data_IF_428262005116
#
_entry.id   IF_428262005116
#
_cell.length_a   1.000
_cell.length_b   1.000
_cell.length_c   1.000
_cell.angle_alpha   90.00
_cell.angle_beta   90.00
_cell.angle_gamma   90.00
#
_symmetry.space_group_name_H-M   'P 1'
#
loop_
_entity.id
_entity.type
_entity.pdbx_description
1 polymer ?
#
# COMPACT_ATOMS: atom_id res chain seq x y z
N UNK A 1 -13.93 -77.46 4.89
CA UNK A 1 -15.18 -76.99 5.53
C UNK A 1 -14.90 -76.65 6.88
N UNK A 2 -14.45 -75.25 7.03
CA UNK A 2 -14.61 -74.31 8.07
C UNK A 2 -15.90 -73.38 8.58
N UNK A 3 -16.07 -73.66 9.81
CA UNK A 3 -17.43 -72.84 10.03
C UNK A 3 -16.96 -70.99 10.17
N UNK A 4 -17.96 -70.77 9.83
CA UNK A 4 -17.55 -68.97 9.97
C UNK A 4 -18.68 -68.94 11.29
N UNK A 5 -17.89 -68.80 12.46
CA UNK A 5 -18.48 -68.12 13.64
C UNK A 5 -19.03 -66.68 13.35
N UNK A 6 -20.34 -66.61 13.52
CA UNK A 6 -21.19 -65.27 14.00
C UNK A 6 -21.50 -64.36 15.02
N UNK A 7 -20.35 -63.37 15.01
CA UNK A 7 -20.02 -62.78 16.33
C UNK A 7 -21.51 -62.01 16.58
N UNK A 8 -22.06 -62.29 17.09
CA UNK A 8 -23.65 -61.28 17.96
C UNK A 8 -23.23 -60.04 18.32
N UNK A 9 -22.87 -59.21 18.53
CA UNK A 9 -22.80 -58.11 19.36
C UNK A 9 -24.68 -58.06 20.27
N UNK A 10 -24.80 -57.97 21.43
CA UNK A 10 -25.79 -57.85 21.77
C UNK A 10 -25.53 -56.23 22.61
N UNK A 11 -26.02 -55.79 22.42
CA UNK A 11 -26.20 -54.14 23.00
C UNK A 11 -27.49 -54.49 24.11
N UNK A 12 -26.97 -54.10 24.98
CA UNK A 12 -27.83 -53.96 25.89
C UNK A 12 -28.42 -52.45 26.02
N UNK A 13 -29.68 -52.01 26.19
CA UNK A 13 -30.60 -50.67 26.15
C UNK A 13 -29.76 -50.43 27.54
N UNK A 14 -29.52 -49.45 27.49
CA UNK A 14 -29.39 -48.41 28.80
C UNK A 14 -30.33 -46.92 28.56
N UNK A 15 -31.63 -47.37 30.19
CA UNK A 15 -32.35 -46.15 29.75
C UNK A 15 -31.38 -45.32 30.54
N UNK A 16 -31.28 -43.79 30.45
CA UNK A 16 -30.71 -43.13 31.42
C UNK A 16 -31.85 -41.71 31.49
N UNK A 17 -32.78 -41.59 32.16
CA UNK A 17 -33.52 -40.61 32.51
C UNK A 17 -32.92 -39.31 33.08
N UNK A 18 -33.47 -38.39 32.94
CA UNK A 18 -33.62 -36.72 33.67
C UNK A 18 -32.29 -35.90 33.27
N UNK A 19 -32.05 -34.98 32.87
CA UNK A 19 -32.97 -34.02 33.24
C UNK A 19 -32.60 -32.55 31.72
N UNK A 20 -34.39 -32.32 31.76
CA UNK A 20 -34.17 -30.63 31.24
C UNK A 20 -33.25 -29.32 31.94
N UNK A 21 -32.65 -28.65 31.06
CA UNK A 21 -31.73 -27.55 31.22
C UNK A 21 -32.87 -26.53 31.48
N UNK A 22 -33.34 -26.13 32.53
CA UNK A 22 -34.52 -24.94 33.24
C UNK A 22 -33.03 -23.69 32.40
N UNK A 23 -33.58 -23.38 30.97
CA UNK A 23 -33.09 -21.51 31.13
C UNK A 23 -33.33 -20.60 31.88
N UNK A 24 -32.45 -20.00 32.63
CA UNK A 24 -32.76 -18.90 33.70
C UNK A 24 -32.66 -17.77 33.00
N UNK A 25 -34.13 -16.82 33.20
CA UNK A 25 -34.62 -15.45 32.72
C UNK A 25 -33.86 -14.80 33.87
N UNK A 26 -32.50 -14.10 33.80
CA UNK A 26 -32.32 -13.27 35.11
C UNK A 26 -33.18 -11.93 34.62
N UNK A 27 -34.91 -11.89 35.92
CA UNK A 27 -34.62 -10.47 35.70
C UNK A 27 -34.13 -9.70 36.89
N UNK A 28 -33.67 -7.99 36.69
CA UNK A 28 -32.80 -7.45 37.11
C UNK A 28 -34.14 -6.73 37.49
N UNK A 29 -34.67 -6.31 39.09
CA UNK A 29 -34.93 -5.95 39.30
C UNK A 29 -34.58 -4.52 40.43
N UNK A 30 -34.56 -3.17 40.54
CA UNK A 30 -34.29 -2.53 41.36
C UNK A 30 -35.22 -1.53 41.57
N UNK A 31 -35.18 -1.67 42.91
CA UNK A 31 -35.68 -0.51 43.80
C UNK A 31 -37.50 -0.51 44.54
N UNK A 32 -37.09 -0.14 45.52
CA UNK A 32 -38.47 0.27 46.65
C UNK A 32 -39.80 -0.36 46.49
N UNK A 33 -40.29 -0.93 47.57
CA UNK A 33 -40.71 -0.23 48.85
C UNK A 33 -41.45 -1.40 49.96
N UNK A 34 -40.99 -0.50 51.20
CA UNK A 34 -41.54 -1.35 52.43
C UNK A 34 -42.92 -1.41 52.51
N UNK A 35 -43.47 -2.39 53.38
CA UNK A 35 -44.64 -2.79 53.62
C UNK A 35 -44.80 -4.14 54.41
N UNK A 36 -44.38 -5.00 55.86
CA UNK A 36 -45.68 -4.83 56.60
C UNK A 36 -46.07 -6.50 56.29
N UNK A 37 -45.91 -7.46 56.83
CA UNK A 37 -46.50 -8.69 57.47
C UNK A 37 -48.13 -8.82 57.67
N UNK A 38 -48.59 -9.90 57.16
CA UNK A 38 -49.57 -10.27 57.90
C UNK A 38 -49.64 -12.17 57.78
N UNK A 39 -50.15 -12.42 59.02
CA UNK A 39 -50.20 -13.93 59.16
C UNK A 39 -51.67 -14.30 59.14
N UNK A 40 -51.94 -14.83 58.57
CA UNK A 40 -53.78 -15.74 58.49
C UNK A 40 -53.42 -16.94 57.91
N UNK A 41 -53.19 -18.24 59.13
CA UNK A 41 -54.01 -19.71 58.75
C UNK A 41 -55.20 -19.67 58.92
N UNK A 42 -55.77 -20.22 57.82
CA UNK A 42 -57.17 -21.22 57.76
C UNK A 42 -57.39 -22.40 57.58
N UNK A 43 -56.93 -23.16 58.36
CA UNK A 43 -57.78 -24.84 58.61
C UNK A 43 -59.45 -24.08 58.56
N UNK A 44 -59.98 -25.07 57.82
CA UNK A 44 -61.59 -25.72 58.40
C UNK A 44 -61.50 -27.02 57.32
N UNK A 45 -61.67 -27.94 57.83
CA UNK A 45 -62.41 -28.80 58.82
C UNK A 45 -63.51 -29.30 57.20
N UNK A 46 -63.13 -30.82 57.89
CA UNK A 46 -63.72 -32.06 57.41
C UNK A 46 -64.93 -32.50 58.13
N UNK A 47 -65.83 -32.06 58.78
CA UNK A 47 -67.02 -32.73 59.68
C UNK A 47 -68.28 -33.17 58.77
N UNK A 48 -68.50 -34.69 58.64
CA UNK A 48 -69.79 -35.39 58.14
C UNK A 48 -70.32 -35.29 59.52
N UNK A 49 -71.84 -34.99 59.82
CA UNK A 49 -72.48 -35.30 60.69
C UNK A 49 -73.34 -36.42 60.38
N UNK A 50 -73.46 -37.48 61.25
CA UNK A 50 -73.77 -38.56 61.19
C UNK A 50 -75.67 -38.26 61.21
N UNK A 51 -76.51 -38.89 60.42
CA UNK A 51 -77.71 -39.85 60.73
C UNK A 51 -78.55 -39.15 61.45
N UNK A 52 -79.39 -38.42 61.40
CA UNK A 52 -81.30 -38.96 62.12
C UNK A 52 -81.79 -39.68 61.58
N UNK A 53 -82.69 -40.88 62.72
CA UNK A 53 -83.43 -41.13 62.44
C UNK A 53 -84.84 -40.80 62.37
N UNK A 54 -85.82 -41.29 61.71
CA UNK A 54 -87.54 -41.12 61.64
C UNK A 54 -87.75 -41.76 60.07
N UNK A 55 -88.76 -42.02 60.34
CA UNK A 55 -90.08 -42.69 60.86
C UNK A 55 -90.54 -44.23 60.17
N UNK A 56 -90.93 -44.88 61.14
CA UNK A 56 -91.26 -45.89 61.28
C UNK A 56 -92.82 -45.66 60.55
N UNK A 57 -93.26 -45.82 59.61
CA UNK A 57 -94.39 -45.80 58.94
C UNK A 57 -94.87 -47.21 59.64
N UNK A 58 -95.72 -46.97 60.14
CA UNK A 58 -96.64 -48.33 60.79
C UNK A 58 -97.37 -49.13 60.01
N UNK A 59 -96.96 -50.33 59.69
CA UNK A 59 -97.94 -51.16 59.12
C UNK A 59 -98.98 -51.40 59.57
N UNK A 60 -100.00 -50.51 59.10
CA UNK A 60 -101.56 -50.51 59.85
C UNK A 60 -101.87 -52.18 59.46
N UNK A 61 -101.53 -53.26 59.83
CA UNK A 61 -101.88 -54.31 60.15
C UNK A 61 -103.55 -54.29 61.11
N UNK A 62 -104.38 -53.63 60.84
CA UNK A 62 -105.77 -54.05 61.11
C UNK A 62 -106.07 -55.20 61.09
N UNK A 63 -105.73 -56.16 62.21
CA UNK A 63 -106.69 -57.39 62.40
C UNK A 63 -108.02 -57.05 62.38
N UNK A 64 -108.60 -56.52 60.79
CA UNK A 64 -109.70 -56.42 61.22
C UNK A 64 -110.17 -57.88 61.04
N UNK A 65 -111.61 -57.96 62.45
CA UNK A 65 -111.60 -58.82 62.86
C UNK A 65 -112.40 -59.90 61.44
N UNK A 66 -111.49 -60.77 61.26
CA UNK A 66 -112.24 -61.58 59.90
C UNK A 66 -113.52 -62.57 60.17
N UNK A 67 -114.56 -61.54 59.77
CA UNK A 67 -115.80 -61.75 59.70
C UNK A 67 -116.44 -62.36 58.69
N UNK A 68 -117.01 -63.60 59.16
CA UNK A 68 -117.64 -64.37 57.78
C UNK A 68 -119.06 -64.21 58.20
N UNK A 69 -119.54 -63.54 57.01
CA UNK A 69 -120.98 -62.86 56.97
C UNK A 69 -121.94 -64.28 56.15
N UNK A 70 -122.95 -65.26 56.79
CA UNK A 70 -123.82 -65.98 56.26
C UNK A 70 -124.77 -65.61 56.10
N UNK A 71 -125.43 -65.61 54.79
CA UNK A 71 -127.02 -65.25 54.48
C UNK A 71 -127.41 -66.62 53.96
N UNK A 72 -128.69 -66.87 54.20
CA UNK A 72 -129.41 -68.19 53.90
C UNK A 72 -130.12 -67.76 52.52
N UNK A 73 -129.60 -68.32 51.06
CA UNK A 73 -130.40 -68.01 50.36
C UNK A 73 -131.43 -69.31 49.39
N UNK A 74 -131.09 -70.47 50.00
CA UNK A 74 -132.20 -71.44 49.75
C UNK A 74 -132.44 -72.52 50.97
N UNK A 75 -133.66 -72.76 50.87
CA UNK A 75 -133.76 -73.89 52.10
C UNK A 75 -134.20 -74.86 51.48
N UNK A 76 -134.23 -76.26 51.29
CA UNK A 76 -135.03 -77.72 50.46
C UNK A 76 -134.91 -78.12 51.13
N UNK A 77 -136.14 -78.83 51.44
CA UNK A 77 -136.32 -80.54 51.68
C UNK A 77 -136.52 -81.13 51.09
N UNK A 78 -135.33 -82.19 51.26
CA UNK A 78 -135.15 -83.43 50.41
C UNK A 78 -135.59 -84.60 51.65
N UNK A 79 -136.85 -85.30 51.64
CA UNK A 79 -137.22 -86.29 52.46
C UNK A 79 -137.01 -85.83 53.54
N UNK A 80 -136.35 -86.77 54.61
CA UNK A 80 -136.79 -86.11 56.35
C UNK A 80 -135.29 -85.65 56.60
N UNK A 81 -134.61 -84.31 55.22
CA UNK A 81 -133.51 -83.89 55.16
C UNK A 81 -133.81 -82.79 54.88
N UNK A 82 -133.40 -81.53 56.16
CA UNK A 82 -132.83 -80.01 55.47
C UNK A 82 -131.89 -79.48 54.72
N UNK A 83 -132.23 -79.36 53.29
CA UNK A 83 -130.74 -78.71 52.90
C UNK A 83 -130.56 -77.32 52.97
N UNK A 84 -129.63 -76.61 53.64
CA UNK A 84 -129.72 -75.10 53.59
C UNK A 84 -128.32 -74.48 52.77
N UNK A 85 -128.54 -74.02 52.24
CA UNK A 85 -127.85 -73.32 50.91
C UNK A 85 -127.30 -71.75 51.44
N UNK A 86 -126.14 -71.03 51.88
CA UNK A 86 -125.92 -69.79 52.10
C UNK A 86 -124.62 -69.17 50.87
N UNK A 87 -125.00 -68.31 50.96
CA UNK A 87 -124.32 -67.13 50.51
C UNK A 87 -123.10 -66.73 51.92
N UNK A 88 -121.69 -67.02 52.02
CA UNK A 88 -120.43 -66.78 52.60
C UNK A 88 -119.67 -66.10 52.04
N UNK A 89 -119.93 -64.64 52.29
CA UNK A 89 -119.05 -63.32 52.43
C UNK A 89 -117.78 -63.52 53.42
N UNK A 90 -116.63 -62.76 53.22
CA UNK A 90 -115.51 -62.31 53.80
C UNK A 90 -115.23 -61.20 53.85
N UNK A 91 -114.50 -60.42 55.06
CA UNK A 91 -113.96 -58.91 54.55
C UNK A 91 -112.57 -59.35 54.37
N UNK A 92 -111.78 -60.35 54.88
CA UNK A 92 -110.21 -60.65 54.46
C UNK A 92 -110.32 -60.20 53.02
N UNK A 93 -111.58 -60.50 52.18
CA UNK A 93 -111.37 -61.06 50.69
C UNK A 93 -111.91 -59.91 49.77
N UNK A 94 -112.88 -58.45 50.81
CA UNK A 94 -112.87 -57.63 49.94
C UNK A 94 -112.19 -56.51 50.46
N UNK A 95 -111.03 -56.80 51.30
CA UNK A 95 -110.15 -55.47 51.76
C UNK A 95 -108.70 -56.15 50.96
N UNK A 96 -108.92 -57.42 50.56
CA UNK A 96 -107.53 -57.86 49.76
C UNK A 96 -107.49 -57.26 48.11
N UNK A 97 -109.21 -57.08 47.86
CA UNK A 97 -109.97 -56.89 46.15
C UNK A 97 -109.74 -54.97 46.58
N UNK A 98 -109.83 -54.69 47.37
CA UNK A 98 -109.46 -53.49 47.36
C UNK A 98 -108.36 -52.35 47.31
N UNK A 99 -107.76 -53.40 47.90
CA UNK A 99 -105.39 -53.28 47.76
C UNK A 99 -105.28 -53.36 46.91
N UNK A 100 -105.72 -54.64 46.00
CA UNK A 100 -105.17 -54.84 45.05
C UNK A 100 -105.71 -53.74 43.94
N UNK A 101 -106.88 -52.66 43.81
CA UNK A 101 -107.40 -51.59 42.98
C UNK A 101 -106.71 -50.92 42.97
N UNK A 102 -106.62 -50.21 44.45
CA UNK A 102 -105.86 -49.16 44.96
C UNK A 102 -104.69 -49.60 44.08
N UNK A 103 -104.12 -50.31 43.93
CA UNK A 103 -102.09 -50.41 43.67
C UNK A 103 -102.74 -50.10 42.02
N UNK A 104 -103.76 -50.60 41.03
CA UNK A 104 -104.18 -50.68 40.08
C UNK A 104 -103.98 -51.80 39.14
N UNK A 105 -104.05 -53.32 40.33
CA UNK A 105 -103.94 -54.62 40.07
C UNK A 105 -105.50 -54.81 39.41
N UNK A 106 -105.57 -55.29 38.38
CA UNK A 106 -106.43 -55.64 37.58
C UNK A 106 -107.49 -56.89 38.59
N UNK A 107 -108.55 -56.79 39.03
CA UNK A 107 -109.28 -57.67 40.29
C UNK A 107 -110.18 -58.25 38.79
N UNK A 108 -110.24 -59.66 38.54
CA UNK A 108 -111.53 -60.64 37.66
C UNK A 108 -111.98 -61.30 38.89
N UNK A 109 -113.68 -61.05 38.81
CA UNK A 109 -114.49 -61.97 39.64
C UNK A 109 -114.83 -63.14 38.89
N UNK A 110 -114.48 -64.06 39.45
CA UNK A 110 -115.46 -65.68 38.77
C UNK A 110 -116.66 -65.72 39.50
N UNK A 111 -117.25 -66.53 38.48
CA UNK A 111 -118.54 -67.41 39.48
C UNK A 111 -119.06 -67.45 40.48
N UNK A 112 -119.66 -67.53 41.21
CA UNK A 112 -119.88 -67.50 42.62
C UNK A 112 -119.84 -69.40 42.89
N UNK A 113 -118.94 -69.99 43.66
CA UNK A 113 -118.43 -71.34 43.71
C UNK A 113 -119.15 -71.72 44.71
N UNK A 114 -119.86 -73.15 44.59
CA UNK A 114 -120.85 -74.01 45.63
C UNK A 114 -119.95 -75.13 46.51
N UNK A 115 -119.81 -74.84 47.40
CA UNK A 115 -118.82 -75.42 48.39
C UNK A 115 -119.74 -76.27 49.37
N UNK A 116 -119.38 -77.92 49.91
CA UNK A 116 -120.01 -78.57 50.77
C UNK A 116 -120.11 -78.04 52.25
N UNK A 117 -119.66 -77.02 52.64
CA UNK A 117 -120.17 -76.09 54.00
C UNK A 117 -119.85 -74.94 54.18
N UNK A 118 -120.03 -73.98 55.02
CA UNK A 118 -119.54 -72.48 54.86
C UNK A 118 -118.32 -72.29 55.47
N UNK A 119 -117.74 -73.29 56.42
CA UNK A 119 -116.47 -73.24 56.45
C UNK A 119 -115.41 -73.75 55.57
N UNK A 120 -115.87 -74.52 54.83
CA UNK A 120 -115.68 -74.79 53.37
C UNK A 120 -115.21 -73.53 52.91
N UNK A 121 -116.61 -72.91 52.47
CA UNK A 121 -116.23 -71.42 51.75
C UNK A 121 -115.85 -70.45 52.37
N UNK A 122 -115.89 -70.01 53.60
CA UNK A 122 -114.46 -69.26 54.57
C UNK A 122 -113.47 -69.46 53.85
N UNK A 123 -112.23 -70.54 54.40
CA UNK A 123 -111.15 -71.05 54.10
C UNK A 123 -110.90 -70.60 52.43
N UNK A 124 -111.58 -71.09 51.50
CA UNK A 124 -111.57 -70.60 50.14
C UNK A 124 -111.20 -69.16 49.62
N UNK A 125 -112.48 -68.58 50.58
CA UNK A 125 -112.41 -67.12 50.30
C UNK A 125 -111.15 -66.25 51.15
N UNK A 126 -111.00 -66.79 52.31
CA UNK A 126 -109.43 -66.42 53.01
C UNK A 126 -107.94 -66.79 51.61
N UNK A 127 -108.01 -68.27 51.51
CA UNK A 127 -106.66 -68.30 51.16
C UNK A 127 -107.00 -67.48 49.39
N UNK A 128 -108.11 -67.20 48.73
CA UNK A 128 -108.46 -65.95 47.97
C UNK A 128 -107.62 -64.85 47.89
N UNK A 129 -108.11 -64.19 49.53
CA UNK A 129 -107.67 -62.97 49.75
C UNK A 129 -105.94 -63.23 50.10
N UNK A 130 -105.43 -64.09 50.50
CA UNK A 130 -103.93 -64.40 50.87
C UNK A 130 -103.33 -64.53 49.38
N UNK A 131 -103.61 -64.82 48.04
CA UNK A 131 -103.10 -65.09 47.14
C UNK A 131 -103.27 -63.33 46.40
N UNK A 132 -104.74 -63.03 46.69
CA UNK A 132 -104.44 -61.34 45.97
C UNK A 132 -103.12 -60.24 46.82
N UNK A 133 -103.22 -60.61 48.49
CA UNK A 133 -102.32 -60.19 48.89
C UNK A 133 -100.58 -60.29 48.64
N UNK A 134 -100.97 -61.07 48.84
CA UNK A 134 -99.30 -61.96 47.57
C UNK A 134 -98.94 -61.03 46.46
N UNK A 135 -100.26 -61.17 45.52
CA UNK A 135 -99.62 -60.62 43.93
C UNK A 135 -99.79 -58.92 44.37
N UNK A 136 -100.34 -58.06 45.45
CA UNK A 136 -100.76 -56.45 45.73
C UNK A 136 -98.72 -56.43 46.53
N UNK A 137 -98.25 -57.21 47.16
CA UNK A 137 -96.88 -57.51 47.84
C UNK A 137 -95.98 -57.48 46.88
N UNK A 138 -95.93 -58.16 46.10
CA UNK A 138 -95.07 -58.36 45.36
C UNK A 138 -94.72 -57.49 44.09
N UNK A 139 -96.20 -56.43 43.38
CA UNK A 139 -96.51 -55.64 43.02
C UNK A 139 -95.70 -54.59 43.44
N UNK A 140 -95.92 -54.09 44.40
CA UNK A 140 -95.33 -53.01 45.26
C UNK A 140 -93.98 -53.11 45.25
N UNK A 141 -93.38 -53.85 45.52
CA UNK A 141 -92.09 -54.39 45.30
C UNK A 141 -91.48 -54.35 44.16
N UNK A 142 -92.05 -54.76 43.32
CA UNK A 142 -91.28 -54.62 41.93
C UNK A 142 -91.23 -53.26 41.54
N UNK A 143 -92.03 -51.99 41.92
CA UNK A 143 -92.65 -50.83 41.64
C UNK A 143 -91.77 -50.10 42.05
N UNK A 144 -90.92 -50.17 43.49
CA UNK A 144 -89.96 -49.84 44.14
C UNK A 144 -88.95 -49.92 43.64
N UNK A 145 -88.70 -51.26 43.07
CA UNK A 145 -87.35 -51.89 42.59
C UNK A 145 -87.15 -51.43 41.32
N UNK A 146 -88.19 -50.59 40.14
CA UNK A 146 -88.13 -50.20 39.13
C UNK A 146 -87.97 -48.93 39.30
N UNK A 147 -88.65 -48.45 40.29
CA UNK A 147 -88.02 -47.16 40.70
C UNK A 147 -86.13 -46.60 40.95
N UNK A 148 -86.05 -47.39 41.82
CA UNK A 148 -84.44 -47.70 42.09
C UNK A 148 -83.67 -47.82 40.90
N UNK A 149 -83.77 -48.91 39.86
CA UNK A 149 -83.72 -49.06 38.77
C UNK A 149 -83.35 -47.96 37.61
N UNK A 150 -84.57 -47.30 37.87
CA UNK A 150 -84.67 -45.95 36.46
C UNK A 150 -84.08 -44.71 37.42
N UNK A 151 -83.89 -44.60 38.73
CA UNK A 151 -82.81 -43.57 39.27
C UNK A 151 -81.37 -43.90 39.22
N UNK A 152 -81.06 -45.46 38.94
CA UNK A 152 -79.73 -45.69 38.76
C UNK A 152 -79.21 -45.63 37.15
N UNK A 153 -80.54 -45.99 36.51
CA UNK A 153 -80.14 -45.20 34.69
C UNK A 153 -80.00 -44.07 34.80
N UNK A 154 -80.83 -43.30 35.45
CA UNK A 154 -80.38 -41.93 34.67
C UNK A 154 -79.60 -41.14 35.21
N UNK A 155 -79.05 -42.05 36.57
CA UNK A 155 -77.50 -41.26 37.10
C UNK A 155 -75.82 -41.83 36.16
N UNK A 156 -76.41 -43.10 35.77
CA UNK A 156 -75.28 -43.80 35.05
C UNK A 156 -75.72 -42.89 33.09
N UNK A 157 -76.68 -42.91 32.81
CA UNK A 157 -76.70 -41.83 31.82
C UNK A 157 -75.94 -40.80 32.00
N UNK A 158 -76.52 -40.00 33.25
CA UNK A 158 -76.09 -38.33 33.16
C UNK A 158 -74.36 -38.81 33.39
N UNK A 159 -73.65 -39.71 34.28
CA UNK A 159 -71.83 -40.05 33.85
C UNK A 159 -71.55 -40.23 32.27
N UNK A 160 -72.21 -40.50 31.63
CA UNK A 160 -71.94 -41.24 30.44
C UNK A 160 -71.77 -39.98 29.34
N UNK A 161 -73.09 -38.88 29.80
CA UNK A 161 -72.94 -37.85 28.58
C UNK A 161 -71.71 -36.89 29.61
N UNK A 162 -71.20 -37.18 30.71
CA UNK A 162 -70.50 -36.18 31.23
C UNK A 162 -68.71 -36.68 30.62
N UNK A 163 -68.87 -37.80 30.66
CA UNK A 163 -67.79 -38.52 29.61
C UNK A 163 -66.90 -38.03 28.04
N UNK A 164 -68.51 -37.98 27.81
CA UNK A 164 -68.26 -37.90 26.40
C UNK A 164 -68.37 -36.20 26.12
N UNK A 165 -69.25 -35.25 26.48
CA UNK A 165 -67.99 -34.06 27.02
C UNK A 165 -66.98 -33.92 27.32
N UNK A 166 -66.36 -34.61 28.39
CA UNK A 166 -65.20 -34.48 28.52
C UNK A 166 -64.14 -34.95 27.24
N UNK A 167 -64.64 -35.77 27.02
CA UNK A 167 -63.57 -36.81 25.71
C UNK A 167 -63.74 -35.22 24.42
N UNK A 168 -64.66 -34.68 24.57
CA UNK A 168 -64.97 -33.95 22.99
C UNK A 168 -64.11 -32.69 23.52
N UNK A 169 -63.77 -32.56 24.55
CA UNK A 169 -62.87 -31.02 25.10
C UNK A 169 -61.43 -31.50 25.11
N UNK A 170 -61.07 -32.82 25.48
CA UNK A 170 -59.68 -33.62 25.11
C UNK A 170 -59.08 -33.30 23.58
N UNK A 171 -60.42 -34.02 22.77
CA UNK A 171 -60.00 -34.17 21.66
C UNK A 171 -60.20 -32.79 20.63
N UNK A 172 -60.49 -31.59 21.29
CA UNK A 172 -60.66 -30.14 21.06
C UNK A 172 -59.16 -29.76 21.08
N UNK A 173 -58.87 -30.31 22.16
CA UNK A 173 -56.97 -29.66 23.01
C UNK A 173 -55.95 -30.01 22.04
N UNK A 174 -56.44 -31.03 21.95
CA UNK A 174 -55.68 -31.98 21.36
C UNK A 174 -55.29 -31.66 19.58
N UNK A 175 -56.47 -31.53 19.74
CA UNK A 175 -56.25 -30.94 17.64
C UNK A 175 -55.76 -29.27 18.08
N UNK A 176 -55.94 -28.77 18.45
CA UNK A 176 -55.53 -27.46 18.75
C UNK A 176 -53.52 -27.54 18.91
N UNK A 177 -53.02 -28.28 19.88
CA UNK A 177 -52.17 -28.59 20.16
C UNK A 177 -51.56 -29.18 19.06
N UNK A 178 -52.12 -29.87 17.89
CA UNK A 178 -51.12 -30.52 16.53
C UNK A 178 -51.16 -29.70 15.92
N UNK A 179 -52.34 -28.90 15.72
CA UNK A 179 -52.19 -27.85 14.76
C UNK A 179 -51.08 -26.60 15.30
N UNK A 180 -50.88 -25.93 16.67
CA UNK A 180 -49.68 -25.37 16.94
C UNK A 180 -48.41 -26.11 16.88
N UNK A 181 -48.34 -27.39 17.07
CA UNK A 181 -47.09 -27.90 16.32
C UNK A 181 -46.53 -27.94 14.94
N UNK A 182 -47.49 -28.82 14.37
CA UNK A 182 -47.27 -28.08 13.03
C UNK A 182 -46.83 -26.91 11.96
N UNK A 183 -47.82 -25.86 13.04
CA UNK A 183 -47.40 -24.36 12.59
C UNK A 183 -45.85 -24.22 12.99
N UNK A 184 -45.36 -24.57 14.19
CA UNK A 184 -44.20 -24.38 14.54
C UNK A 184 -42.67 -25.13 13.68
N UNK A 185 -43.36 -26.01 13.56
CA UNK A 185 -42.64 -27.15 12.94
C UNK A 185 -41.74 -26.85 11.34
N UNK A 186 -43.27 -26.11 11.11
CA UNK A 186 -42.92 -25.28 9.44
C UNK A 186 -41.96 -24.04 9.18
N UNK A 187 -42.03 -23.62 10.66
CA UNK A 187 -41.29 -22.25 10.73
C UNK A 187 -39.76 -22.78 11.70
N UNK A 188 -40.27 -23.71 11.87
CA UNK A 188 -38.18 -24.38 12.33
C UNK A 188 -37.84 -25.00 10.75
N UNK A 189 -38.29 -25.02 10.09
CA UNK A 189 -37.93 -25.62 8.80
C UNK A 189 -37.55 -24.84 7.74
N UNK A 190 -38.56 -23.86 7.91
CA UNK A 190 -38.15 -22.66 7.02
C UNK A 190 -36.61 -21.64 7.65
N UNK A 191 -36.36 -21.58 8.27
CA UNK A 191 -35.62 -20.87 9.71
C UNK A 191 -34.09 -21.79 9.09
N UNK A 192 -34.32 -23.13 9.32
CA UNK A 192 -33.08 -24.03 8.82
C UNK A 192 -32.67 -23.72 7.95
N UNK A 193 -33.58 -23.83 6.57
CA UNK A 193 -33.15 -23.59 5.19
C UNK A 193 -32.26 -21.89 5.38
N UNK A 194 -33.22 -20.99 5.76
CA UNK A 194 -32.16 -19.78 5.72
C UNK A 194 -30.99 -19.96 6.80
N UNK A 195 -31.03 -20.54 7.59
CA UNK A 195 -29.62 -20.44 8.01
C UNK A 195 -28.58 -21.30 7.17
N UNK A 196 -28.92 -22.57 6.25
CA UNK A 196 -28.18 -23.24 5.33
C UNK A 196 -27.83 -22.42 4.26
N UNK A 197 -29.08 -21.50 3.89
CA UNK A 197 -28.60 -20.53 2.58
C UNK A 197 -27.54 -18.99 3.08
N UNK A 198 -27.65 -19.13 4.23
CA UNK A 198 -27.16 -17.92 5.01
C UNK A 198 -25.42 -18.36 4.91
N UNK A 199 -24.99 -19.68 5.61
CA UNK A 199 -23.91 -20.37 5.84
C UNK A 199 -23.17 -20.61 4.62
N UNK A 200 -23.97 -20.89 3.05
CA UNK A 200 -23.27 -21.09 2.15
C UNK A 200 -22.82 -20.04 1.57
N UNK A 201 -23.69 -18.62 1.69
CA UNK A 201 -22.83 -17.17 1.33
C UNK A 201 -21.85 -16.77 2.22
N UNK A 202 -21.71 -17.14 3.56
CA UNK A 202 -20.82 -16.42 3.88
C UNK A 202 -19.48 -17.07 3.67
N UNK A 203 -19.92 -18.50 3.69
CA UNK A 203 -18.59 -19.50 3.16
C UNK A 203 -17.54 -19.06 1.45
N UNK A 204 -19.09 -18.61 0.54
CA UNK A 204 -18.46 -18.17 -0.45
C UNK A 204 -18.01 -16.46 -0.84
N UNK A 205 -18.43 -15.89 0.44
CA UNK A 205 -17.81 -14.76 0.39
C UNK A 205 -16.04 -14.16 1.16
N UNK A 206 -15.91 -15.40 2.22
CA UNK A 206 -15.02 -15.84 2.61
C UNK A 206 -13.70 -16.96 1.44
N UNK A 207 -14.09 -17.10 0.85
CA UNK A 207 -13.29 -17.72 -0.37
C UNK A 207 -12.89 -16.47 -1.09
N UNK A 208 -14.20 -15.60 -1.36
CA UNK A 208 -13.69 -14.34 -2.69
C UNK A 208 -13.01 -13.79 -2.07
N UNK A 209 -13.15 -13.36 -0.74
CA UNK A 209 -11.86 -12.22 -0.03
C UNK A 209 -10.84 -13.16 0.15
N UNK A 210 -10.44 -14.39 0.37
CA UNK A 210 -9.03 -14.60 0.73
C UNK A 210 -8.58 -14.71 -0.49
N UNK A 211 -9.30 -15.01 -1.99
CA UNK A 211 -8.47 -14.30 -3.23
C UNK A 211 -8.30 -13.53 -3.70
N UNK A 212 -9.13 -12.27 -3.22
CA UNK A 212 -8.55 -10.78 -3.10
C UNK A 212 -7.42 -10.67 -2.23
N UNK A 213 -7.75 -10.79 -1.64
CA UNK A 213 -5.94 -10.81 -0.42
C UNK A 213 -4.86 -10.94 -1.41
N UNK A 214 -4.84 -12.46 -1.58
CA UNK A 214 -3.75 -12.95 -2.45
C UNK A 214 -3.10 -11.86 -3.61
N UNK A 215 -4.16 -11.77 -4.26
CA UNK A 215 -4.45 -11.16 -5.45
C UNK A 215 -3.46 -9.47 -5.18
N UNK A 216 -4.16 -8.86 -3.99
CA UNK A 216 -3.82 -7.36 -3.04
C UNK A 216 -2.43 -7.84 -2.87
N UNK A 217 -1.73 -8.63 -1.72
CA UNK A 217 -0.72 -9.37 -1.89
C UNK A 217 0.37 -8.82 -2.76
N UNK A 218 0.11 -9.94 -3.67
CA UNK A 218 1.24 -10.33 -5.14
C UNK A 218 1.34 -8.91 -5.61
N UNK A 219 0.04 -7.68 -5.49
CA UNK A 219 0.22 -6.61 -6.36
C UNK A 219 1.11 -5.55 -5.78
N UNK A 220 1.11 -5.68 -4.16
CA UNK A 220 2.40 -4.88 -3.32
C UNK A 220 3.67 -5.15 -3.38
N UNK A 221 4.00 -6.75 -3.65
CA UNK A 221 4.97 -7.41 -3.62
C UNK A 221 5.81 -6.89 -5.01
N UNK A 222 4.59 -6.68 -6.56
CA UNK A 222 5.09 -6.20 -7.72
C UNK A 222 5.56 -4.65 -7.49
N UNK A 223 4.73 -3.70 -6.83
CA UNK A 223 4.95 -2.55 -6.71
C UNK A 223 6.20 -1.97 -6.20
N UNK A 224 6.77 -2.94 -4.65
CA UNK A 224 8.16 -2.72 -4.32
C UNK A 224 9.46 -3.29 -5.11
N UNK A 225 9.23 -4.20 -6.13
CA UNK A 225 10.17 -4.71 -6.91
C UNK A 225 10.42 -3.60 -7.73
N UNK A 226 9.50 -2.74 -8.66
CA UNK A 226 9.51 -2.19 -9.13
C UNK A 226 9.79 -0.96 -8.98
N UNK A 227 9.62 -0.49 -7.78
CA UNK A 227 10.24 0.68 -6.88
C UNK A 227 11.93 0.42 -6.68
N UNK A 228 11.85 -0.83 -6.49
CA UNK A 228 13.73 -1.28 -6.24
C UNK A 228 14.49 -0.77 -7.89
N UNK A 229 13.60 -1.45 -8.51
CA UNK A 229 13.91 -1.19 -9.81
C UNK A 229 13.96 0.15 -10.54
N UNK A 230 13.21 0.84 -10.00
CA UNK A 230 13.28 2.33 -10.97
C UNK A 230 14.37 2.89 -9.86
N UNK A 231 14.91 2.60 -8.34
CA UNK A 231 15.94 3.39 -7.58
C UNK A 231 17.06 2.66 -8.02
N UNK A 232 17.41 1.51 -8.17
CA UNK A 232 18.89 1.39 -9.30
C UNK A 232 19.05 2.13 -10.54
N UNK A 233 17.96 2.42 -11.48
CA UNK A 233 17.80 2.49 -12.99
C UNK A 233 18.52 4.13 -12.97
N UNK A 234 17.53 4.93 -11.47
CA UNK A 234 18.24 6.00 -11.08
C UNK A 234 19.17 6.21 -10.74
N UNK A 235 19.90 5.54 -10.20
CA UNK A 235 21.62 5.07 -9.24
C UNK A 235 22.46 5.15 -10.31
N UNK A 236 21.82 4.15 -11.65
CA UNK A 236 22.84 4.00 -12.52
C UNK A 236 22.81 5.52 -13.62
N UNK A 237 21.48 5.89 -13.87
CA UNK A 237 21.86 7.35 -14.07
C UNK A 237 22.68 8.51 -14.10
N UNK A 238 22.55 8.39 -12.79
CA UNK A 238 23.93 9.36 -12.07
C UNK A 238 24.92 9.19 -12.08
N UNK A 239 25.44 7.59 -11.84
CA UNK A 239 26.44 7.27 -12.04
C UNK A 239 27.30 7.92 -13.46
N UNK A 240 26.63 7.58 -14.07
CA UNK A 240 26.56 7.66 -16.02
C UNK A 240 27.00 9.19 -16.57
N UNK A 241 26.18 10.27 -15.30
CA UNK A 241 26.25 11.68 -15.75
C UNK A 241 27.15 12.10 -15.62
N UNK A 242 27.57 11.43 -13.87
CA UNK A 242 29.03 12.07 -12.91
C UNK A 242 29.96 11.67 -13.58
N UNK A 243 30.02 10.17 -14.71
CA UNK A 243 31.31 9.79 -15.33
C UNK A 243 31.27 10.70 -16.68
N UNK A 244 29.76 10.89 -17.16
CA UNK A 244 30.22 11.74 -18.48
C UNK A 244 30.58 13.72 -18.39
N UNK A 245 30.23 13.71 -16.98
CA UNK A 245 30.80 15.48 -16.58
C UNK A 245 32.30 14.86 -16.60
N UNK A 246 32.60 14.20 -15.79
CA UNK A 246 34.54 14.44 -15.84
C UNK A 246 34.61 14.10 -16.76
N UNK A 247 34.13 13.32 -17.94
CA UNK A 247 34.93 12.80 -19.53
C UNK A 247 35.11 13.98 -19.80
N UNK A 248 34.28 14.79 -19.86
CA UNK A 248 33.59 16.35 -20.58
C UNK A 248 34.79 17.27 -20.34
N UNK A 249 34.93 17.23 -19.10
CA UNK A 249 36.30 18.36 -18.03
C UNK A 249 37.68 17.45 -18.45
N UNK A 250 37.89 16.41 -18.78
CA UNK A 250 39.30 15.64 -18.89
C UNK A 250 39.30 16.15 -20.37
N UNK A 251 38.15 16.14 -21.01
CA UNK A 251 38.40 17.31 -22.71
C UNK A 251 38.39 18.54 -22.29
N UNK A 252 38.04 18.79 -22.36
CA UNK A 252 37.95 20.89 -22.09
C UNK A 252 39.54 21.00 -21.31
N UNK A 253 39.90 20.31 -20.49
CA UNK A 253 41.57 20.15 -20.04
C UNK A 253 42.46 19.87 -21.04
N UNK A 254 42.38 18.79 -21.60
CA UNK A 254 43.34 18.25 -22.77
C UNK A 254 43.21 19.50 -23.97
N UNK A 255 42.23 19.73 -24.17
CA UNK A 255 41.97 21.18 -25.58
C UNK A 255 42.81 22.22 -24.50
N UNK A 256 42.70 23.10 -23.68
CA UNK A 256 43.49 24.00 -23.08
C UNK A 256 44.97 23.75 -23.06
N UNK A 257 45.28 22.00 -22.96
CA UNK A 257 46.21 21.98 -23.04
C UNK A 257 47.49 21.90 -24.25
N UNK A 258 46.30 21.74 -25.15
CA UNK A 258 47.14 21.25 -26.81
C UNK A 258 46.91 22.46 -27.15
N UNK A 259 46.04 23.65 -27.00
CA UNK A 259 46.29 24.83 -27.81
C UNK A 259 47.06 25.81 -27.08
N UNK A 260 48.08 25.56 -25.79
CA UNK A 260 49.06 26.39 -25.04
C UNK A 260 50.49 25.27 -25.71
N UNK A 261 50.29 24.22 -26.03
CA UNK A 261 51.27 23.57 -26.48
C UNK A 261 51.37 23.40 -27.80
N UNK A 262 50.60 24.12 -28.80
CA UNK A 262 50.52 24.39 -30.13
C UNK A 262 50.80 26.34 -30.15
N UNK A 263 50.61 26.91 -29.17
CA UNK A 263 51.40 28.43 -29.26
C UNK A 263 52.76 28.59 -28.71
N UNK A 264 53.14 27.46 -27.96
CA UNK A 264 54.66 27.61 -27.50
C UNK A 264 55.57 26.74 -28.79
N UNK A 265 55.00 25.70 -29.76
CA UNK A 265 55.41 25.52 -30.77
C UNK A 265 55.81 26.38 -31.94
N UNK A 266 54.52 27.11 -32.05
CA UNK A 266 54.65 28.68 -32.93
C UNK A 266 55.64 29.40 -32.52
N UNK A 267 56.07 29.77 -30.95
CA UNK A 267 57.05 30.71 -30.87
C UNK A 267 58.38 29.98 -31.08
N UNK A 268 58.39 28.61 -30.67
CA UNK A 268 59.71 27.76 -31.05
C UNK A 268 60.18 27.98 -32.41
N UNK A 269 59.21 27.71 -33.12
CA UNK A 269 59.05 27.85 -34.68
C UNK A 269 59.61 29.38 -35.27
N UNK A 270 58.89 30.00 -34.52
CA UNK A 270 59.43 31.96 -34.69
C UNK A 270 60.97 32.21 -34.64
N UNK A 271 61.29 31.36 -33.36
CA UNK A 271 62.74 31.69 -33.01
C UNK A 271 63.71 30.97 -33.51
N UNK A 272 63.18 29.88 -34.25
CA UNK A 272 64.16 28.81 -34.98
C UNK A 272 64.49 29.58 -36.67
N UNK A 273 63.27 30.15 -36.80
CA UNK A 273 63.30 31.01 -37.94
C UNK A 273 64.57 32.36 -38.38
N UNK A 274 63.64 32.57 -36.82
CA UNK A 274 65.09 33.94 -36.74
C UNK A 274 65.90 33.59 -36.63
N UNK A 275 66.56 32.56 -36.28
CA UNK A 275 68.12 32.56 -35.86
C UNK A 275 68.44 32.12 -37.52
N UNK A 276 67.74 31.50 -38.09
CA UNK A 276 68.38 30.91 -39.49
C UNK A 276 69.02 32.00 -40.25
N UNK A 277 67.50 33.22 -39.90
CA UNK A 277 67.95 34.43 -40.69
C UNK A 277 69.56 35.02 -40.12
N UNK A 278 69.41 34.92 -38.93
CA UNK A 278 70.83 35.72 -38.20
C UNK A 278 71.68 35.09 -39.11
N UNK A 279 71.95 33.68 -39.15
CA UNK A 279 72.88 33.15 -39.25
C UNK A 279 73.46 33.29 -40.97
N UNK A 280 72.06 33.32 -41.60
CA UNK A 280 72.66 33.94 -43.20
C UNK A 280 73.31 35.07 -43.29
N UNK A 281 72.84 36.19 -42.19
CA UNK A 281 73.25 37.53 -41.89
C UNK A 281 74.82 37.51 -41.42
N UNK A 282 75.38 37.02 -41.23
CA UNK A 282 76.52 36.23 -40.03
C UNK A 282 77.14 36.09 -41.45
N UNK A 283 77.06 34.91 -42.18
CA UNK A 283 77.22 34.26 -43.51
C UNK A 283 77.81 35.51 -44.29
N UNK A 284 76.78 36.38 -44.69
CA UNK A 284 77.02 37.23 -45.92
C UNK A 284 78.30 38.20 -45.50
N UNK A 285 78.22 38.79 -43.90
CA UNK A 285 79.29 39.36 -42.81
C UNK A 285 80.85 38.65 -43.33
N UNK A 286 80.50 37.41 -43.09
CA UNK A 286 81.83 36.78 -42.88
C UNK A 286 82.23 36.52 -44.48
N UNK A 287 81.91 36.37 -45.59
CA UNK A 287 82.09 36.87 -46.50
C UNK A 287 82.69 37.80 -47.23
N UNK A 288 82.03 38.97 -46.86
CA UNK A 288 82.51 40.27 -46.79
C UNK A 288 83.71 40.77 -46.03
N UNK A 289 83.56 40.28 -45.08
CA UNK A 289 85.41 40.46 -43.99
C UNK A 289 85.97 39.72 -44.68
N UNK A 290 85.92 38.15 -45.37
CA UNK A 290 87.09 37.36 -45.86
C UNK A 290 87.32 38.20 -47.51
N UNK A 291 86.84 38.60 -48.29
CA UNK A 291 86.55 39.52 -49.10
C UNK A 291 88.05 40.67 -49.14
N UNK A 292 87.27 41.45 -48.21
CA UNK A 292 88.13 42.61 -47.41
C UNK A 292 89.64 42.30 -47.32
N UNK A 293 89.70 41.30 -46.57
CA UNK A 293 91.14 40.58 -46.30
C UNK A 293 91.71 40.11 -47.28
N UNK A 294 91.28 39.38 -48.49
CA UNK A 294 92.00 38.82 -49.21
C UNK A 294 92.33 39.95 -50.53
N UNK A 295 91.55 41.50 -50.37
CA UNK A 295 92.08 42.51 -51.18
C UNK A 295 93.13 43.28 -50.13
N UNK A 296 93.06 43.31 -48.83
CA UNK A 296 94.40 44.30 -48.32
C UNK A 296 95.17 43.20 -48.40
N UNK A 297 95.63 41.71 -48.33
CA UNK A 297 96.15 40.77 -48.41
C UNK A 297 97.73 40.87 -50.25
N UNK A 298 96.42 41.28 -51.01
CA UNK A 298 96.62 41.44 -52.61
C UNK A 298 97.37 43.64 -52.22
N UNK A 299 96.77 44.20 -51.97
CA UNK A 299 97.45 45.12 -51.76
C UNK A 299 98.37 45.13 -51.64
N UNK A 300 99.00 44.57 -49.92
CA UNK A 300 100.36 44.28 -48.94
C UNK A 300 101.60 43.58 -49.80
N UNK A 301 100.60 42.64 -50.55
CA UNK A 301 101.88 42.01 -51.53
C UNK A 301 102.27 42.88 -52.80
N UNK A 302 101.39 43.67 -53.62
CA UNK A 302 101.62 44.70 -54.41
C UNK A 302 102.94 46.06 -53.60
N UNK A 303 102.20 46.41 -52.36
CA UNK A 303 102.69 47.31 -51.52
C UNK A 303 104.80 46.71 -51.55
N UNK A 304 104.76 45.03 -50.97
CA UNK A 304 105.55 44.59 -50.95
C UNK A 304 106.38 44.29 -51.64
N UNK A 305 105.87 44.08 -53.12
CA UNK A 305 107.12 43.90 -53.99
C UNK A 305 107.41 45.72 -54.43
N UNK A 306 106.70 46.67 -54.58
CA UNK A 306 107.06 47.57 -55.06
C UNK A 306 108.72 48.28 -53.91
N UNK A 307 108.29 47.98 -52.73
CA UNK A 307 109.49 47.95 -51.56
C UNK A 307 110.50 47.53 -52.15
N UNK A 308 110.43 45.99 -51.92
CA UNK A 308 111.59 45.49 -52.60
C UNK A 308 112.65 45.48 -54.06
N UNK A 309 111.83 46.40 -54.86
CA UNK A 309 112.26 46.76 -55.77
C UNK A 309 112.77 48.48 -55.17
N UNK A 310 112.20 48.80 -54.65
CA UNK A 310 112.70 50.40 -54.21
C UNK A 310 114.05 49.89 -53.45
N UNK A 311 114.03 49.15 -52.46
CA UNK A 311 114.87 48.72 -51.71
C UNK A 311 116.40 48.13 -52.59
N UNK A 312 116.02 47.50 -53.63
CA UNK A 312 117.08 46.95 -54.46
C UNK A 312 117.40 48.11 -55.60
N UNK A 313 117.18 49.10 -55.41
CA UNK A 313 117.52 50.51 -56.01
C UNK A 313 118.13 51.61 -54.75
N UNK A 314 117.83 51.27 -53.93
CA UNK A 314 118.52 52.19 -53.17
C UNK A 314 120.19 51.13 -52.61
N UNK A 315 120.13 50.00 -52.32
CA UNK A 315 121.26 49.28 -51.97
C UNK A 315 122.27 49.51 -53.57
N UNK A 316 121.39 49.49 -54.64
CA UNK A 316 122.15 50.16 -55.85
C UNK A 316 122.97 51.55 -55.96
N UNK A 317 122.03 52.12 -55.10
CA UNK A 317 122.58 53.52 -55.62
C UNK A 317 123.12 53.65 -53.99
N UNK A 318 123.60 53.21 -53.35
CA UNK A 318 124.34 52.92 -52.11
C UNK A 318 125.83 52.19 -52.50
N UNK A 319 125.76 51.69 -53.39
CA UNK A 319 127.00 50.46 -53.85
C UNK A 319 127.39 51.92 -54.82
N UNK A 320 126.57 52.52 -55.74
CA UNK A 320 127.13 53.89 -56.59
C UNK A 320 127.47 55.01 -55.63
N UNK A 321 127.29 54.86 -54.96
CA UNK A 321 127.65 56.48 -54.27
C UNK A 321 129.27 55.84 -53.38
N UNK A 322 129.10 54.88 -53.10
CA UNK A 322 130.67 54.35 -52.54
C UNK A 322 131.49 54.12 -53.78
N UNK A 323 131.34 53.64 -54.66
CA UNK A 323 132.23 53.65 -56.14
C UNK A 323 132.37 55.22 -56.42
N UNK A 324 131.79 56.00 -56.01
CA UNK A 324 131.29 57.87 -56.57
C UNK A 324 132.65 58.13 -55.44
N UNK A 325 132.54 57.65 -53.85
CA UNK A 325 133.33 57.58 -52.82
C UNK A 325 134.64 57.62 -53.08
N UNK A 326 134.81 56.31 -53.71
CA UNK A 326 136.14 55.59 -53.73
C UNK A 326 136.76 56.23 -54.64
N UNK A 327 135.77 56.83 -56.29
CA UNK A 327 136.82 57.64 -57.03
C UNK A 327 136.56 58.93 -56.86
N UNK A 328 136.35 59.88 -55.57
CA UNK A 328 136.87 60.86 -55.14
C UNK A 328 137.91 60.91 -53.99
N UNK A 329 138.10 59.58 -53.54
CA UNK A 329 139.58 59.43 -53.19
C UNK A 329 140.47 59.17 -53.92
N UNK A 330 140.59 58.52 -55.11
CA UNK A 330 141.56 58.48 -55.98
C UNK A 330 141.34 59.89 -56.37
N UNK A 331 140.71 60.56 -56.62
CA UNK A 331 140.65 62.08 -57.31
C UNK A 331 141.94 63.18 -56.14
N UNK A 332 141.55 63.02 -54.88
CA UNK A 332 142.17 63.55 -53.53
C UNK A 332 143.74 62.61 -53.78
N UNK A 333 144.18 61.42 -54.18
CA UNK A 333 145.23 60.90 -53.95
C UNK A 333 145.86 61.39 -55.20
N UNK A 334 145.90 61.88 -56.47
CA UNK A 334 146.27 62.36 -57.43
C UNK A 334 146.68 63.68 -57.62
N UNK A 335 146.54 64.81 -56.84
CA UNK A 335 146.96 66.06 -56.24
C UNK A 335 147.64 66.38 -55.20
N UNK A 336 148.79 66.18 -55.27
CA UNK A 336 150.10 66.93 -54.44
C UNK A 336 150.23 68.14 -55.73
N UNK A 337 149.39 69.17 -55.46
CA UNK A 337 150.27 70.37 -56.05
C UNK A 337 151.35 71.30 -55.86
N UNK A 338 151.51 71.59 -57.21
CA UNK A 338 152.75 72.78 -57.29
C UNK A 338 151.91 74.26 -56.81
N UNK A 339 152.54 74.98 -56.03
CA UNK A 339 151.70 75.73 -54.72
C UNK A 339 150.93 76.64 -56.00
N UNK A 340 151.46 77.17 -56.71
CA UNK A 340 150.95 78.69 -57.89
C UNK A 340 149.89 78.79 -58.77
N UNK A 341 149.24 77.02 -58.45
CA UNK A 341 147.73 77.81 -59.58
C UNK A 341 146.33 77.01 -58.75
N UNK A 342 146.79 76.61 -57.59
CA UNK A 342 145.68 76.30 -56.57
C UNK A 342 144.76 77.27 -55.75
N UNK A 343 145.58 78.72 -55.30
CA UNK A 343 145.06 80.24 -55.14
C UNK A 343 143.83 80.70 -56.36
N UNK A 344 144.29 80.38 -57.64
CA UNK A 344 143.63 80.98 -58.32
C UNK A 344 142.02 80.61 -58.63
N UNK A 345 142.30 79.15 -58.62
CA UNK A 345 141.04 78.09 -58.54
C UNK A 345 140.67 78.38 -57.50
N UNK A 346 141.17 78.59 -56.46
CA UNK A 346 139.71 78.49 -55.08
C UNK A 346 139.34 79.93 -55.05
N UNK A 347 139.99 80.83 -55.82
CA UNK A 347 139.25 82.41 -56.16
C UNK A 347 138.13 81.96 -57.04
N UNK A 348 138.16 81.42 -58.19
CA UNK A 348 137.58 81.31 -59.39
C UNK A 348 136.30 80.28 -59.24
N UNK A 349 136.25 79.47 -58.30
CA UNK A 349 135.37 78.42 -57.70
C UNK A 349 134.56 78.79 -56.52
N UNK A 350 135.17 79.55 -55.65
CA UNK A 350 134.82 80.62 -54.58
C UNK A 350 133.38 82.12 -55.28
N UNK A 351 133.90 82.68 -56.49
CA UNK A 351 133.15 83.46 -57.64
C UNK A 351 132.18 82.31 -58.04
N UNK A 352 132.14 81.44 -58.27
CA UNK A 352 131.37 80.49 -59.82
C UNK A 352 130.11 79.96 -58.36
N UNK A 353 130.73 79.63 -57.45
CA UNK A 353 129.89 79.26 -56.02
C UNK A 353 128.95 79.72 -55.38
N UNK A 354 129.36 81.18 -55.36
CA UNK A 354 128.92 82.41 -55.14
C UNK A 354 127.60 82.99 -56.16
N UNK A 355 127.98 82.88 -57.55
CA UNK A 355 127.21 82.91 -58.81
C UNK A 355 126.44 82.20 -58.76
N UNK A 356 126.35 80.94 -58.53
CA UNK A 356 125.32 79.89 -59.07
C UNK A 356 124.66 79.45 -57.33
N UNK A 357 124.98 80.05 -56.34
CA UNK A 357 123.90 79.54 -55.37
C UNK A 357 123.16 81.52 -55.31
N UNK A 358 123.46 82.10 -55.77
CA UNK A 358 122.81 83.57 -55.74
C UNK A 358 121.42 83.14 -56.86
N UNK A 359 122.12 82.72 -58.31
CA UNK A 359 120.69 81.95 -59.44
C UNK A 359 119.59 80.75 -57.82
N UNK A 360 120.20 80.07 -57.42
CA UNK A 360 119.39 79.19 -56.77
C UNK A 360 118.58 79.68 -56.08
N UNK A 361 118.79 80.49 -55.12
CA UNK A 361 118.39 81.67 -53.75
C UNK A 361 117.00 82.30 -55.21
N UNK A 362 117.84 82.81 -56.12
CA UNK A 362 116.33 83.42 -57.12
C UNK A 362 115.17 82.47 -57.86
N UNK A 363 115.60 81.58 -58.32
CA UNK A 363 114.83 80.54 -58.14
C UNK A 363 113.81 79.59 -57.45
N UNK A 364 114.14 80.19 -56.35
CA UNK A 364 113.26 79.31 -54.92
C UNK A 364 112.44 80.23 -54.65
N UNK A 365 112.53 81.72 -54.87
CA UNK A 365 111.79 83.29 -54.46
C UNK A 365 110.34 82.87 -56.18
N UNK A 366 110.61 82.67 -56.70
CA UNK A 366 109.85 82.48 -58.02
C UNK A 366 108.84 81.29 -58.18
N UNK A 367 109.07 80.18 -58.23
CA UNK A 367 107.95 79.23 -57.49
C UNK A 367 107.22 79.01 -56.02
N UNK A 368 107.93 79.46 -55.83
CA UNK A 368 107.28 80.30 -53.72
C UNK A 368 105.61 81.18 -54.56
N UNK A 369 106.35 82.03 -55.46
CA UNK A 369 104.95 83.61 -55.76
C UNK A 369 104.34 83.03 -56.79
N UNK A 370 104.19 81.85 -57.21
CA UNK A 370 103.61 81.46 -58.45
C UNK A 370 102.13 80.41 -57.47
N UNK A 371 102.51 79.56 -56.48
CA UNK A 371 102.05 78.43 -55.94
C UNK A 371 100.86 79.18 -54.78
N UNK A 372 101.40 80.21 -53.96
CA UNK A 372 100.56 81.30 -53.37
C UNK A 372 99.42 81.77 -53.83
N UNK A 373 99.89 82.11 -55.38
CA UNK A 373 98.77 83.13 -55.73
C UNK A 373 97.73 82.06 -56.52
N UNK A 374 98.42 80.70 -56.97
CA UNK A 374 97.53 79.59 -57.60
C UNK A 374 95.70 79.40 -56.37
N UNK A 375 96.24 78.75 -55.24
CA UNK A 375 95.82 78.61 -53.70
C UNK A 375 95.16 79.70 -53.58
N UNK A 376 95.38 81.11 -53.55
CA UNK A 376 94.26 82.38 -53.61
C UNK A 376 93.06 82.26 -54.65
N UNK A 377 93.22 82.19 -56.05
CA UNK A 377 92.44 81.82 -57.14
C UNK A 377 91.21 80.70 -56.65
N UNK A 378 91.72 79.71 -56.20
CA UNK A 378 90.99 78.36 -56.26
C UNK A 378 89.98 78.64 -55.11
N UNK A 379 90.55 79.22 -54.14
CA UNK A 379 89.31 80.30 -52.98
C UNK A 379 88.65 80.92 -53.04
N UNK A 380 88.98 81.76 -54.09
CA UNK A 380 87.87 82.64 -54.60
C UNK A 380 86.41 82.47 -55.83
N UNK A 381 87.20 81.20 -56.19
CA UNK A 381 86.63 80.76 -57.24
C UNK A 381 85.42 79.86 -56.48
N UNK A 382 85.41 78.71 -55.77
CA UNK A 382 84.89 78.42 -55.08
C UNK A 382 83.72 78.89 -53.71
N UNK A 383 83.53 80.48 -53.86
CA UNK A 383 83.19 80.85 -53.09
C UNK A 383 81.88 82.13 -53.99
N UNK A 384 81.91 81.56 -55.35
CA UNK A 384 80.90 82.69 -56.15
C UNK A 384 80.64 81.71 -57.20
N UNK A 385 80.19 80.16 -57.09
CA UNK A 385 79.13 79.35 -57.39
C UNK A 385 78.73 78.47 -56.42
N UNK A 386 77.88 78.95 -56.11
CA UNK A 386 76.40 78.68 -55.88
C UNK A 386 76.32 77.84 -54.80
N UNK A 387 74.98 78.36 -53.87
CA UNK A 387 74.40 78.36 -53.68
C UNK A 387 73.17 77.39 -54.09
N UNK A 388 72.44 76.58 -53.05
CA UNK A 388 71.36 76.17 -53.01
C UNK A 388 71.15 74.91 -52.61
N UNK A 389 70.01 74.74 -51.33
CA UNK A 389 70.47 75.19 -50.53
C UNK A 389 69.98 73.50 -49.43
N UNK A 390 70.44 74.02 -48.26
CA UNK A 390 69.98 74.71 -46.65
C UNK A 390 68.56 74.85 -46.52
N UNK A 391 68.22 73.75 -46.66
CA UNK A 391 66.48 73.41 -46.34
C UNK A 391 66.99 71.61 -46.06
N UNK A 392 67.12 71.33 -44.89
CA UNK A 392 65.39 70.79 -43.83
C UNK A 392 66.07 71.32 -42.54
N UNK A 393 66.84 71.47 -42.24
CA UNK A 393 66.99 71.98 -40.64
C UNK A 393 66.13 72.96 -39.99
N UNK A 394 65.12 73.89 -40.43
CA UNK A 394 64.26 75.09 -40.36
C UNK A 394 62.80 73.69 -40.14
N UNK A 395 62.86 72.45 -40.18
CA UNK A 395 61.09 72.01 -40.14
C UNK A 395 60.86 71.53 -38.94
N UNK A 396 61.87 70.97 -38.28
CA UNK A 396 62.04 70.17 -36.92
C UNK A 396 61.74 71.27 -35.98
N UNK A 397 62.54 72.83 -35.71
CA UNK A 397 61.96 74.10 -35.05
C UNK A 397 60.71 74.60 -35.27
N UNK A 398 60.00 74.98 -36.20
CA UNK A 398 59.05 74.93 -36.29
C UNK A 398 57.62 74.30 -36.41
N UNK A 399 58.03 72.95 -36.00
CA UNK A 399 56.54 72.29 -35.66
C UNK A 399 56.61 71.31 -33.90
N UNK A 400 58.18 71.89 -33.24
CA UNK A 400 58.00 71.83 -32.12
C UNK A 400 57.05 73.48 -31.34
N UNK A 401 57.37 74.31 -31.96
CA UNK A 401 56.62 75.86 -31.41
C UNK A 401 54.58 75.71 -31.99
N UNK A 402 54.41 74.89 -33.11
CA UNK A 402 52.92 74.87 -33.53
C UNK A 402 52.40 73.50 -32.60
N UNK A 403 53.15 72.82 -32.38
CA UNK A 403 52.25 71.27 -31.62
C UNK A 403 52.21 71.83 -29.85
N UNK A 404 52.57 73.09 -29.43
CA UNK A 404 52.40 73.75 -28.61
C UNK A 404 51.60 74.78 -28.36
N UNK A 405 51.03 75.03 -29.48
CA UNK A 405 49.98 75.70 -29.76
C UNK A 405 48.48 75.32 -30.03
N UNK A 406 48.59 74.32 -30.77
CA UNK A 406 47.29 73.13 -30.38
C UNK A 406 46.95 72.85 -29.68
N UNK A 407 47.06 72.90 -28.39
CA UNK A 407 47.29 72.03 -27.09
C UNK A 407 46.18 73.64 -26.74
N UNK A 408 46.41 74.64 -26.56
CA UNK A 408 45.26 75.45 -26.08
C UNK A 408 44.45 76.38 -27.15
N UNK A 409 43.70 75.29 -27.87
CA UNK A 409 42.36 75.43 -28.84
C UNK A 409 41.29 74.19 -28.43
N UNK A 410 41.89 73.33 -28.54
CA UNK A 410 40.95 72.09 -27.82
C UNK A 410 40.28 72.06 -26.45
N UNK A 411 39.91 73.11 -25.49
CA UNK A 411 39.32 73.21 -24.25
C UNK A 411 38.03 74.04 -25.16
#
# INVERSE_FOLDING_TARGET
MGKKELQRYSLRKSSLGAASVLLGTAVLAVGASNASADEVATTTDSATPAVEATDAVEENTSAVADSTEKKVVNVTEEGNTTVTTSEVTNTSLENAKTAATNEGIEVKEEPAQTKESVEAAAADNKAQAEKINTVVSDYKTAKEKYQSDKADYDKAKANYDAKLAEKALADKSNAEAQAKYDTEKTAYDKASEQYQIAKQAYDSALSEYKTKKVTYDAKVAEKEAADKENALSAAKYQAELATYNQAKADYEAALAQYNSDKAKYNAEKANYDNKVAEKVVIEKRNAEAEAKYQNELAAYKEAKAKYDVEKAAYDKNIELYKTKKAAYEVDLETKKPSKNTMQMQKQNMKQLWLFTMGKKQNMTKSTLSIKINWLSIKQLLNNTKRLKPLMINTWMILFIVISKMQKLFKS
#
